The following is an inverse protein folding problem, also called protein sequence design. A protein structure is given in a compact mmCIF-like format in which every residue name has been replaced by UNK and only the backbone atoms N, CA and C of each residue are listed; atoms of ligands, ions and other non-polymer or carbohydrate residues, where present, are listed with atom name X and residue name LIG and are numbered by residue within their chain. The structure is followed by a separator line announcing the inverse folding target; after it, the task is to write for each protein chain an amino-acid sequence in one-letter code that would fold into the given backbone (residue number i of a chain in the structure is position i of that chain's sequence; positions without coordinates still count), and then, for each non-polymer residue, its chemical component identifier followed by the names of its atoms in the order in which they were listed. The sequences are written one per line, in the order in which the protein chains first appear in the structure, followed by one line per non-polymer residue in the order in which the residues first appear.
data_IF_773669453818
#
_entry.id   IF_773669453818
#
_cell.length_a   1.000
_cell.length_b   1.000
_cell.length_c   1.000
_cell.angle_alpha   90.00
_cell.angle_beta   90.00
_cell.angle_gamma   90.00
#
_symmetry.space_group_name_H-M   'P 1'
#
loop_
_entity.id
_entity.type
_entity.pdbx_description
1 polymer ?
#
# COMPACT_ATOMS: atom_id res chain seq x y z
N UNK A 1 -12.08 -71.53 21.15
CA UNK A 1 -10.72 -70.90 21.43
C UNK A 1 -10.62 -69.81 20.54
N UNK A 2 -10.47 -69.75 19.65
CA UNK A 2 -9.89 -68.71 18.25
C UNK A 2 -11.01 -67.64 18.54
N UNK A 3 -12.15 -67.70 18.20
CA UNK A 3 -13.25 -66.21 18.46
C UNK A 3 -13.37 -65.35 19.28
N UNK A 4 -12.94 -66.65 20.83
CA UNK A 4 -13.34 -65.75 22.03
C UNK A 4 -11.80 -64.77 22.04
N UNK A 5 -10.54 -65.04 21.63
CA UNK A 5 -9.54 -64.29 21.34
C UNK A 5 -9.38 -63.08 20.65
N UNK A 6 -9.90 -63.12 19.35
CA UNK A 6 -10.64 -62.35 18.61
C UNK A 6 -11.52 -61.18 18.54
N UNK A 7 -12.63 -61.51 19.92
CA UNK A 7 -13.28 -60.90 20.52
C UNK A 7 -12.81 -60.14 21.64
N UNK A 8 -11.91 -60.95 22.62
CA UNK A 8 -11.17 -60.33 23.92
C UNK A 8 -10.27 -59.27 22.90
N UNK A 9 -9.65 -59.24 22.66
CA UNK A 9 -8.69 -58.29 21.21
C UNK A 9 -8.59 -56.99 20.73
N UNK A 10 -10.13 -57.22 20.21
CA UNK A 10 -11.23 -56.28 19.76
C UNK A 10 -11.60 -55.32 20.41
N UNK A 11 -12.35 -56.23 21.82
CA UNK A 11 -12.47 -55.30 23.28
C UNK A 11 -11.82 -54.46 23.39
N UNK A 12 -10.39 -55.45 23.38
CA UNK A 12 -9.00 -54.64 24.38
C UNK A 12 -8.62 -53.20 23.28
N UNK A 13 -8.39 -53.73 21.95
CA UNK A 13 -8.36 -52.26 21.17
C UNK A 13 -9.64 -51.39 21.27
N UNK A 14 -10.69 -51.58 21.04
CA UNK A 14 -11.70 -50.92 21.51
C UNK A 14 -11.76 -49.82 22.49
N UNK A 15 -11.80 -50.38 23.59
CA UNK A 15 -11.52 -49.36 25.18
C UNK A 15 -10.22 -48.89 25.24
N UNK A 16 -9.36 -49.80 24.85
CA UNK A 16 -8.18 -48.86 24.60
C UNK A 16 -7.84 -47.50 23.94
N UNK A 17 -8.90 -47.31 23.26
CA UNK A 17 -8.79 -46.00 21.65
C UNK A 17 -9.86 -44.99 22.23
N UNK A 18 -10.87 -45.65 23.17
CA UNK A 18 -11.57 -44.35 24.09
C UNK A 18 -10.90 -43.79 24.99
N UNK A 19 -9.56 -44.18 25.80
CA UNK A 19 -8.87 -43.72 26.69
C UNK A 19 -7.74 -42.62 26.51
N UNK A 20 -7.23 -42.28 24.76
CA UNK A 20 -6.40 -42.01 24.20
C UNK A 20 -7.03 -40.18 24.18
N UNK A 21 -7.97 -39.90 24.18
CA UNK A 21 -8.45 -38.66 23.99
C UNK A 21 -9.04 -38.26 25.82
N UNK A 22 -8.12 -37.96 26.64
CA UNK A 22 -8.32 -37.04 28.14
C UNK A 22 -9.46 -35.76 27.53
N UNK A 23 -10.54 -35.81 28.44
CA UNK A 23 -11.33 -34.79 28.39
C UNK A 23 -10.57 -32.89 28.23
N UNK A 24 -9.23 -33.23 28.33
CA UNK A 24 -8.29 -31.97 28.32
C UNK A 24 -7.45 -32.14 27.04
N UNK A 25 -7.59 -32.98 26.12
CA UNK A 25 -6.55 -33.37 24.82
C UNK A 25 -6.64 -31.98 24.23
N UNK A 26 -7.89 -31.19 23.94
CA UNK A 26 -8.07 -30.02 23.31
C UNK A 26 -7.70 -28.27 23.69
N UNK A 27 -7.21 -28.73 25.28
CA UNK A 27 -6.39 -27.68 26.12
C UNK A 27 -5.35 -27.07 25.31
N UNK A 28 -4.44 -27.77 24.76
CA UNK A 28 -3.23 -27.20 24.46
C UNK A 28 -3.40 -26.83 23.13
N UNK A 29 -4.38 -27.62 22.57
CA UNK A 29 -4.33 -26.96 20.98
C UNK A 29 -5.25 -25.57 21.13
N UNK A 30 -6.18 -25.32 21.76
CA UNK A 30 -7.10 -24.34 21.73
C UNK A 30 -5.85 -23.07 22.40
N UNK A 31 -5.11 -23.34 23.71
CA UNK A 31 -4.19 -22.74 23.87
C UNK A 31 -2.70 -22.11 22.49
N UNK A 32 -2.70 -23.27 21.61
CA UNK A 32 -1.73 -23.19 20.85
C UNK A 32 -2.55 -22.04 19.39
N UNK A 33 -3.75 -22.62 19.57
CA UNK A 33 -4.90 -21.66 18.67
C UNK A 33 -4.61 -20.32 19.16
N UNK A 34 -4.82 -19.51 20.10
CA UNK A 34 -5.14 -18.43 20.86
C UNK A 34 -3.70 -18.06 20.86
N UNK A 35 -2.69 -18.59 21.01
CA UNK A 35 -1.37 -17.53 21.02
C UNK A 35 -0.96 -17.59 19.42
N UNK A 36 -1.62 -18.40 18.39
CA UNK A 36 -1.45 -17.97 16.95
C UNK A 36 -1.94 -16.79 16.68
N UNK A 37 -3.50 -16.68 17.10
CA UNK A 37 -4.48 -15.57 16.92
C UNK A 37 -3.86 -14.45 17.68
N UNK A 38 -3.41 -14.37 19.08
CA UNK A 38 -2.59 -13.48 19.37
C UNK A 38 -1.66 -12.80 18.72
N UNK A 39 -0.59 -13.96 18.12
CA UNK A 39 0.52 -13.46 17.28
C UNK A 39 -0.05 -12.99 16.34
N UNK A 40 -0.88 -13.44 15.07
CA UNK A 40 -1.62 -12.77 13.87
C UNK A 40 -2.16 -11.50 13.96
N UNK A 41 -2.79 -11.69 15.45
CA UNK A 41 -3.26 -10.08 15.68
C UNK A 41 -2.06 -8.97 15.95
N UNK A 42 -0.87 -9.18 16.45
CA UNK A 42 -0.33 -8.12 17.03
C UNK A 42 1.22 -8.36 16.72
N UNK A 43 1.91 -9.18 16.27
CA UNK A 43 3.13 -9.15 15.37
C UNK A 43 2.81 -9.26 13.68
N UNK A 44 1.75 -10.09 13.14
CA UNK A 44 1.84 -9.22 11.55
C UNK A 44 1.59 -8.00 11.44
N UNK A 45 1.96 -7.37 10.02
CA UNK A 45 1.61 -6.68 9.18
C UNK A 45 0.68 -6.76 9.19
N UNK A 46 -0.83 -5.33 9.28
CA UNK A 46 -1.99 -5.38 8.89
C UNK A 46 -1.70 -4.66 7.49
N UNK A 47 -2.02 -5.06 6.16
CA UNK A 47 -2.31 -5.28 5.37
C UNK A 47 -3.35 -4.85 4.80
N UNK A 48 -4.65 -3.59 4.86
CA UNK A 48 -5.57 -4.20 4.36
C UNK A 48 -6.09 -3.00 3.10
N UNK A 49 -6.12 -3.51 2.05
CA UNK A 49 -6.89 -2.76 1.38
C UNK A 49 -8.18 -2.87 0.51
N UNK A 50 -8.75 -1.67 0.20
CA UNK A 50 -9.97 -1.34 -0.05
C UNK A 50 -9.89 -1.14 -1.54
N UNK A 51 -10.95 -1.83 -2.45
CA UNK A 51 -10.84 -1.56 -3.72
C UNK A 51 -11.79 -0.31 -4.10
N UNK A 52 -11.83 0.02 -5.46
CA UNK A 52 -13.03 0.58 -5.79
C UNK A 52 -14.68 0.02 -5.82
N UNK A 53 -14.51 -1.44 -6.05
CA UNK A 53 -16.06 -2.43 -5.62
C UNK A 53 -15.96 -2.49 -4.15
N UNK A 54 -15.24 -1.91 -3.42
CA UNK A 54 -15.08 -2.48 -1.87
C UNK A 54 -15.86 -0.67 -1.20
N UNK A 55 -15.98 0.24 -1.82
CA UNK A 55 -16.11 1.65 -1.40
C UNK A 55 -17.58 1.71 -1.82
N UNK A 56 -18.49 2.21 -0.96
CA UNK A 56 -19.43 3.39 -1.14
C UNK A 56 -20.24 3.25 -2.60
N UNK A 57 -19.99 2.27 -3.47
CA UNK A 57 -21.44 2.27 -4.45
C UNK A 57 -22.01 1.46 -4.01
N UNK A 58 -23.25 1.58 -4.47
CA UNK A 58 -24.91 0.92 -4.53
C UNK A 58 -24.85 0.59 -5.74
N UNK A 59 -25.26 -0.55 -6.10
CA UNK A 59 -25.73 -1.06 -7.56
C UNK A 59 -27.16 -1.05 -7.60
N UNK A 60 -27.41 -1.08 -8.81
CA UNK A 60 -28.51 -0.83 -9.11
C UNK A 60 -28.75 -2.19 -10.11
N UNK A 61 -30.34 -2.71 -10.07
CA UNK A 61 -30.99 -3.96 -10.71
C UNK A 61 -30.00 -4.23 -12.18
N UNK A 62 -29.09 -5.39 -11.83
CA UNK A 62 -28.90 -6.05 -13.08
C UNK A 62 -27.13 -5.82 -13.31
N UNK A 63 -26.84 -4.65 -12.23
CA UNK A 63 -25.18 -4.44 -12.53
C UNK A 63 -24.46 -5.04 -11.43
N UNK A 64 -23.03 -5.31 -11.63
CA UNK A 64 -22.11 -5.81 -10.56
C UNK A 64 -21.42 -4.41 -10.05
N UNK A 65 -21.11 -4.31 -9.11
CA UNK A 65 -20.50 -3.14 -8.32
C UNK A 65 -18.80 -2.33 -9.40
N UNK A 66 -18.59 -3.16 -10.03
CA UNK A 66 -17.28 -3.29 -10.75
C UNK A 66 -18.00 -2.25 -11.71
N UNK A 67 -19.11 -2.52 -12.61
CA UNK A 67 -19.15 -1.89 -13.61
C UNK A 67 -20.66 -0.39 -12.96
N UNK A 68 -21.23 -1.03 -11.98
CA UNK A 68 -21.58 0.66 -10.86
C UNK A 68 -20.32 1.36 -10.87
N UNK A 69 -19.19 1.31 -10.66
CA UNK A 69 -18.21 2.05 -10.27
C UNK A 69 -17.39 2.45 -11.81
N UNK A 70 -17.19 1.84 -12.41
CA UNK A 70 -16.96 1.95 -14.10
C UNK A 70 -17.57 3.47 -14.41
N UNK A 71 -18.81 3.23 -14.50
CA UNK A 71 -20.26 3.97 -14.78
C UNK A 71 -20.04 5.27 -14.70
N UNK A 72 -19.81 5.51 -12.92
CA UNK A 72 -20.02 6.49 -12.12
C UNK A 72 -18.72 7.46 -12.48
N UNK A 73 -17.59 6.60 -12.42
CA UNK A 73 -16.24 7.44 -13.23
C UNK A 73 -16.13 7.87 -14.02
N UNK A 74 -16.96 7.32 -15.11
CA UNK A 74 -17.14 7.82 -16.39
C UNK A 74 -18.14 8.78 -16.98
N UNK A 75 -19.57 8.54 -15.89
CA UNK A 75 -20.31 9.62 -15.86
C UNK A 75 -20.09 11.04 -15.17
N UNK A 76 -18.92 11.24 -14.50
CA UNK A 76 -18.63 12.36 -13.90
C UNK A 76 -18.60 13.67 -14.40
N UNK A 77 -19.41 14.39 -14.20
CA UNK A 77 -18.85 15.66 -15.08
C UNK A 77 -17.82 16.17 -14.44
N UNK A 78 -16.90 16.37 -14.86
CA UNK A 78 -15.61 17.18 -13.77
C UNK A 78 -16.10 18.74 -14.37
N UNK A 79 -16.53 19.59 -12.84
CA UNK A 79 -16.77 20.88 -13.07
C UNK A 79 -15.34 21.91 -13.38
N UNK A 80 -15.47 22.68 -12.96
CA UNK A 80 -14.13 23.51 -13.12
C UNK A 80 -13.44 23.16 -11.51
N UNK A 81 -12.82 22.18 -11.78
CA UNK A 81 -11.86 21.81 -10.32
C UNK A 81 -10.37 22.13 -10.55
N UNK A 82 -10.06 22.69 -9.08
CA UNK A 82 -8.49 22.89 -9.18
C UNK A 82 -8.03 21.62 -10.09
N UNK A 83 -5.98 22.35 -10.16
CA UNK A 83 -5.20 21.18 -10.41
C UNK A 83 -5.57 19.71 -9.53
N UNK A 84 -5.61 19.01 -10.21
CA UNK A 84 -5.86 17.24 -10.08
C UNK A 84 -4.25 16.92 -8.68
N UNK A 85 -3.35 17.73 -9.23
CA UNK A 85 -2.56 17.38 -8.34
C UNK A 85 -1.76 18.43 -7.53
N UNK A 86 -1.96 18.43 -6.33
CA UNK A 86 -0.43 19.66 -5.68
C UNK A 86 0.44 19.53 -5.56
N UNK A 87 1.57 20.71 -5.52
CA UNK A 87 2.57 20.42 -5.40
C UNK A 87 3.30 19.99 -3.93
N UNK A 88 4.33 19.10 -4.10
CA UNK A 88 4.65 18.13 -2.91
C UNK A 88 4.86 17.31 -3.24
N UNK A 89 4.79 16.83 -1.68
CA UNK A 89 5.91 15.32 -1.39
C UNK A 89 4.82 14.35 -1.48
N UNK A 90 4.76 13.23 -2.39
CA UNK A 90 3.64 12.24 -2.36
C UNK A 90 4.89 10.75 -1.80
N UNK A 91 3.79 10.34 -1.13
CA UNK A 91 4.00 8.84 -0.73
C UNK A 91 3.87 8.14 -1.64
N UNK A 92 5.05 7.62 -1.98
CA UNK A 92 4.99 6.42 -3.62
C UNK A 92 4.88 4.82 -3.02
N UNK A 93 5.94 4.66 -1.89
CA UNK A 93 5.40 3.28 -1.21
C UNK A 93 6.55 3.56 0.41
N UNK A 94 6.12 2.04 0.76
CA UNK A 94 7.24 2.04 1.85
C UNK A 94 8.60 1.59 1.53
N UNK A 95 9.79 1.88 1.97
CA UNK A 95 10.91 1.83 1.49
C UNK A 95 11.14 -0.04 2.05
N UNK A 96 10.48 -0.43 2.81
CA UNK A 96 10.81 -1.96 2.77
C UNK A 96 10.06 -2.96 1.62
N UNK A 97 9.21 -2.53 1.08
CA UNK A 97 8.66 -2.45 -0.10
C UNK A 97 9.50 -2.95 -0.76
N UNK A 98 10.64 -2.20 -1.32
CA UNK A 98 11.17 -1.85 -2.12
C UNK A 98 12.69 -3.01 -1.98
N UNK A 99 12.93 -4.13 -2.29
CA UNK A 99 14.72 -4.62 -1.78
C UNK A 99 15.74 -3.62 -2.28
N UNK A 100 16.66 -3.73 -2.22
CA UNK A 100 18.25 -3.69 -3.30
C UNK A 100 17.79 -4.51 -4.18
N UNK A 101 18.62 -3.68 -5.26
CA UNK A 101 18.21 -4.90 -6.83
C UNK A 101 16.73 -5.07 -7.35
N UNK A 102 15.72 -4.68 -7.09
CA UNK A 102 14.42 -4.70 -7.02
C UNK A 102 13.92 -3.55 -7.85
N UNK A 103 13.11 -3.75 -9.12
CA UNK A 103 12.11 -2.28 -9.49
C UNK A 103 10.35 -3.35 -9.86
N UNK A 104 9.94 -1.88 -9.59
CA UNK A 104 8.56 -1.86 -9.66
C UNK A 104 8.38 -0.61 -10.07
N UNK A 105 6.83 -1.08 -10.99
CA UNK A 105 5.82 0.05 -11.70
C UNK A 105 5.01 0.71 -10.49
N UNK A 106 4.89 1.93 -10.42
CA UNK A 106 4.00 2.87 -9.93
C UNK A 106 3.27 3.52 -10.76
N UNK A 107 1.87 3.66 -10.04
CA UNK A 107 0.65 5.06 -10.86
C UNK A 107 0.65 5.93 -9.78
N UNK A 108 1.20 7.01 -10.17
CA UNK A 108 1.27 8.09 -8.99
C UNK A 108 0.66 9.14 -10.32
N UNK A 109 0.33 10.72 -9.47
CA UNK A 109 0.24 11.80 -10.51
C UNK A 109 0.13 11.72 -11.63
N UNK A 110 -0.68 11.53 -12.14
CA UNK A 110 -0.97 10.90 -13.64
C UNK A 110 0.00 10.19 -14.40
N UNK A 111 1.16 9.93 -13.70
CA UNK A 111 2.31 8.92 -14.34
C UNK A 111 2.56 7.73 -14.22
N UNK A 112 3.00 7.35 -14.75
CA UNK A 112 3.44 5.24 -14.58
C UNK A 112 4.78 5.62 -14.76
N UNK A 113 5.04 5.19 -13.11
CA UNK A 113 6.88 5.51 -12.42
C UNK A 113 7.58 4.24 -12.34
N UNK A 114 8.54 4.39 -12.60
CA UNK A 114 9.79 3.28 -12.18
C UNK A 114 10.57 3.68 -11.66
N UNK A 115 10.15 2.82 -9.99
CA UNK A 115 10.55 2.93 -8.54
C UNK A 115 11.83 1.69 -8.54
N UNK A 116 12.75 2.20 -8.56
CA UNK A 116 14.08 0.93 -8.35
C UNK A 116 14.41 1.29 -7.41
N UNK A 117 15.61 0.62 -6.79
CA UNK A 117 16.58 0.53 -5.48
C UNK A 117 17.71 -0.14 -6.10
N UNK A 118 19.10 0.71 -6.09
CA UNK A 118 20.08 0.52 -6.75
C UNK A 118 20.82 -1.17 -5.65
N UNK A 119 22.01 -1.65 -5.98
CA UNK A 119 22.42 -2.42 -5.31
C UNK A 119 22.95 -2.15 -4.01
N UNK A 120 23.34 -1.07 -4.33
CA UNK A 120 24.02 0.02 -2.72
C UNK A 120 23.22 0.19 -1.97
N UNK A 121 21.72 0.13 -2.45
CA UNK A 121 20.18 0.34 -1.40
C UNK A 121 20.04 1.77 -2.05
N UNK A 122 20.55 2.89 -2.78
CA UNK A 122 19.86 4.11 -2.80
C UNK A 122 18.86 3.52 -3.71
N UNK A 123 17.59 4.12 -3.64
CA UNK A 123 16.23 4.19 -3.89
C UNK A 123 16.31 5.38 -5.32
N UNK A 124 15.59 5.35 -6.49
CA UNK A 124 15.50 6.27 -7.60
C UNK A 124 13.59 5.76 -8.33
N UNK A 125 13.89 7.14 -8.69
CA UNK A 125 12.05 6.84 -9.12
C UNK A 125 12.25 7.84 -10.79
N UNK A 126 12.45 7.03 -11.96
CA UNK A 126 12.50 7.09 -13.37
C UNK A 126 10.90 7.72 -13.69
N UNK A 127 10.50 8.16 -14.89
CA UNK A 127 9.69 7.86 -15.51
C UNK A 127 9.71 6.47 -16.38
N UNK A 128 8.35 5.71 -16.47
CA UNK A 128 8.71 4.07 -16.41
C UNK A 128 8.54 3.83 -17.75
N UNK A 129 8.12 4.33 -18.75
CA UNK A 129 8.88 4.35 -20.07
C UNK A 129 9.62 4.52 -20.82
N UNK A 130 10.35 3.73 -21.48
CA UNK A 130 11.88 3.84 -22.08
C UNK A 130 11.60 4.62 -23.66
N UNK A 131 12.56 5.88 -23.34
CA UNK A 131 12.14 6.65 -25.03
C UNK A 131 12.61 5.82 -26.11
N UNK A 132 13.39 4.86 -25.96
CA UNK A 132 13.54 4.07 -27.46
C UNK A 132 12.00 3.17 -28.07
N UNK A 133 10.99 2.82 -27.65
CA UNK A 133 10.45 1.65 -27.78
C UNK A 133 8.54 1.62 -26.98
N UNK A 134 9.04 2.33 -25.41
CA UNK A 134 7.80 2.89 -25.10
C UNK A 134 7.87 1.68 -23.83
N UNK A 135 8.78 0.27 -23.79
CA UNK A 135 8.97 -0.38 -23.05
C UNK A 135 8.87 0.32 -21.42
N UNK A 136 7.91 -0.29 -20.28
CA UNK A 136 8.14 -0.40 -19.45
C UNK A 136 8.85 -0.99 -18.44
N UNK A 137 9.83 0.19 -18.09
CA UNK A 137 11.00 -0.53 -17.33
C UNK A 137 10.64 -1.09 -15.94
N UNK A 138 9.97 -0.30 -15.15
CA UNK A 138 9.62 -0.77 -13.63
C UNK A 138 8.42 -1.44 -13.75
N UNK A 139 8.18 -2.21 -14.74
CA UNK A 139 7.33 -3.55 -14.85
C UNK A 139 8.16 -4.47 -15.30
N UNK A 140 9.06 -4.89 -15.87
CA UNK A 140 9.91 -6.06 -16.72
C UNK A 140 11.51 -5.34 -16.58
N UNK A 141 12.07 -4.52 -16.09
CA UNK A 141 13.47 -4.03 -16.09
C UNK A 141 13.92 -4.61 -14.92
N UNK A 142 15.56 -4.85 -15.21
CA UNK A 142 16.24 -5.16 -13.96
C UNK A 142 17.05 -4.40 -13.64
N UNK A 143 17.41 -4.27 -12.21
CA UNK A 143 18.75 -3.21 -11.72
C UNK A 143 19.76 -3.53 -11.95
N UNK A 144 20.79 -3.00 -12.70
CA UNK A 144 22.27 -3.26 -12.71
C UNK A 144 22.86 -1.97 -11.98
N UNK A 145 23.83 -2.30 -11.26
CA UNK A 145 24.35 -1.31 -10.42
C UNK A 145 23.27 -0.11 -10.18
N UNK A 146 23.92 1.22 -10.87
CA UNK A 146 23.23 2.34 -10.48
C UNK A 146 22.41 2.90 -11.46
N UNK A 147 21.80 1.62 -12.66
CA UNK A 147 20.59 1.76 -13.56
C UNK A 147 19.84 0.84 -13.67
N UNK A 148 18.86 1.07 -14.70
CA UNK A 148 17.36 0.33 -14.37
C UNK A 148 17.85 -0.13 -15.80
N UNK A 149 17.75 -1.39 -16.09
CA UNK A 149 17.66 -1.62 -17.15
C UNK A 149 16.61 -2.08 -18.09
N UNK A 150 16.17 -1.53 -19.47
CA UNK A 150 14.98 -1.86 -19.97
C UNK A 150 14.97 -3.24 -20.13
N UNK A 151 13.76 -3.89 -20.03
CA UNK A 151 13.66 -5.06 -20.59
C UNK A 151 13.79 -6.00 -22.10
N UNK A 152 13.78 -4.75 -23.08
CA UNK A 152 13.00 -4.98 -24.25
C UNK A 152 14.45 -4.71 -25.35
N UNK A 153 15.39 -3.98 -25.08
CA UNK A 153 16.72 -3.97 -25.43
C UNK A 153 17.90 -3.46 -25.01
N UNK A 154 17.85 -3.81 -23.49
CA UNK A 154 18.68 -4.01 -22.68
C UNK A 154 19.09 -2.26 -22.60
N UNK A 155 18.52 -1.00 -23.19
CA UNK A 155 19.15 -0.52 -22.31
C UNK A 155 19.62 0.72 -20.93
N UNK A 156 20.19 1.15 -20.33
CA UNK A 156 20.80 1.20 -19.00
C UNK A 156 20.47 2.70 -18.78
N UNK A 157 19.43 3.47 -17.83
CA UNK A 157 19.20 4.50 -17.35
C UNK A 157 19.56 4.86 -15.86
N UNK A 158 20.23 5.66 -15.74
CA UNK A 158 21.05 5.95 -14.52
C UNK A 158 20.04 6.50 -13.61
N UNK A 159 19.96 6.26 -12.36
CA UNK A 159 19.10 6.75 -11.33
C UNK A 159 19.02 8.09 -10.97
N UNK A 160 20.10 8.57 -10.83
CA UNK A 160 19.92 9.91 -10.28
C UNK A 160 19.70 10.98 -11.21
N UNK A 161 19.86 11.01 -12.44
CA UNK A 161 19.38 11.95 -13.78
C UNK A 161 18.99 11.51 -14.73
N UNK A 162 18.41 10.08 -14.61
CA UNK A 162 17.69 9.41 -15.94
C UNK A 162 18.41 9.70 -17.57
N UNK A 163 19.86 9.63 -17.53
CA UNK A 163 20.49 9.71 -18.34
C UNK A 163 21.05 7.87 -18.97
N UNK A 164 20.79 7.92 -20.12
CA UNK A 164 20.75 6.28 -21.07
C UNK A 164 22.58 6.50 -20.56
N UNK A 165 22.86 5.25 -19.91
CA UNK A 165 24.85 5.28 -19.66
C UNK A 165 24.41 3.88 -20.47
N UNK A 166 24.15 3.40 -20.91
CA UNK A 166 24.56 2.36 -21.41
C UNK A 166 23.35 1.54 -22.96
N UNK A 167 24.32 1.42 -24.16
CA UNK A 167 23.37 0.51 -25.54
C UNK A 167 23.55 -0.23 -25.74
N UNK A 168 23.22 -1.49 -25.02
CA UNK A 168 23.99 -2.87 -25.91
C UNK A 168 24.23 -3.26 -27.15
N UNK A 169 23.99 -2.81 -28.35
CA UNK A 169 23.95 -2.82 -29.64
C UNK A 169 25.32 -2.00 -30.05
N UNK A 170 25.12 -0.70 -29.38
CA UNK A 170 27.05 -0.08 -29.72
C UNK A 170 27.75 -0.89 -29.74
N UNK A 171 29.13 -0.33 -30.40
CA UNK A 171 29.67 -1.04 -29.67
C UNK A 171 30.95 -0.20 -28.86
N UNK A 172 31.79 -0.74 -28.55
CA UNK A 172 33.05 -0.06 -27.17
C UNK A 172 33.33 1.44 -27.63
N UNK A 173 32.71 2.13 -27.11
CA UNK A 173 32.97 3.83 -27.25
C UNK A 173 32.13 4.57 -27.99
N UNK A 174 31.03 3.84 -28.65
CA UNK A 174 30.11 4.29 -29.40
C UNK A 174 29.28 5.19 -28.69
N UNK A 175 28.96 6.24 -29.39
CA UNK A 175 28.08 7.43 -28.71
C UNK A 175 26.50 7.37 -28.46
N UNK A 176 26.40 7.84 -27.50
CA UNK A 176 24.88 7.64 -26.53
C UNK A 176 23.96 8.96 -27.38
N UNK A 177 23.04 9.32 -27.90
CA UNK A 177 22.49 10.18 -28.12
C UNK A 177 22.32 10.82 -26.70
N UNK A 178 22.32 12.33 -26.87
CA UNK A 178 21.74 13.14 -25.75
C UNK A 178 20.16 13.17 -25.34
N UNK A 179 19.48 12.62 -26.08
CA UNK A 179 18.15 13.03 -26.34
C UNK A 179 17.59 11.96 -25.69
N UNK A 180 18.55 9.98 -25.44
CA UNK A 180 19.08 9.26 -24.64
C UNK A 180 18.65 9.64 -23.16
N UNK A 181 17.46 9.93 -22.63
CA UNK A 181 16.71 10.35 -21.16
C UNK A 181 15.87 9.71 -20.92
N UNK A 182 15.40 9.32 -19.82
CA UNK A 182 14.12 9.56 -18.80
C UNK A 182 13.83 10.84 -17.79
N UNK A 183 12.74 11.36 -17.62
CA UNK A 183 12.70 12.34 -16.63
C UNK A 183 13.32 11.46 -15.19
N UNK A 184 14.12 11.42 -14.83
CA UNK A 184 14.22 11.59 -13.48
C UNK A 184 13.41 12.47 -12.05
N UNK A 185 13.09 11.90 -11.09
CA UNK A 185 11.90 12.84 -10.12
C UNK A 185 12.94 13.23 -9.01
N UNK A 186 12.78 13.87 -8.19
CA UNK A 186 13.82 14.07 -6.94
C UNK A 186 13.19 13.19 -5.88
N UNK A 187 13.63 12.65 -5.07
CA UNK A 187 13.03 11.52 -4.28
C UNK A 187 13.65 11.38 -2.74
N UNK A 188 12.99 11.54 -1.53
CA UNK A 188 13.86 11.36 -0.52
C UNK A 188 12.83 10.01 0.61
N UNK A 189 13.77 9.37 1.28
CA UNK A 189 13.37 8.02 2.16
C UNK A 189 13.63 8.73 2.99
N UNK A 190 12.39 8.66 4.03
CA UNK A 190 12.03 8.92 5.01
C UNK A 190 11.18 8.63 6.39
N UNK A 191 11.48 8.19 7.27
CA UNK A 191 10.09 8.07 8.14
C UNK A 191 9.73 6.49 7.74
N UNK A 192 10.59 5.94 7.41
CA UNK A 192 10.30 4.59 6.81
C UNK A 192 9.39 4.52 5.05
N UNK A 193 9.65 5.63 4.32
CA UNK A 193 9.00 5.59 3.69
C UNK A 193 9.68 6.33 2.44
N UNK A 194 9.39 5.94 0.69
CA UNK A 194 9.87 6.68 -0.02
C UNK A 194 8.87 7.42 -1.06
N UNK A 195 9.27 9.16 -0.80
CA UNK A 195 8.65 10.25 -1.30
C UNK A 195 8.84 10.82 -2.37
N UNK A 196 8.16 11.02 -3.26
CA UNK A 196 8.23 12.14 -4.80
C UNK A 196 8.01 13.45 -4.55
N UNK A 197 8.58 14.24 -4.97
CA UNK A 197 8.50 15.64 -4.87
C UNK A 197 7.71 15.88 -6.24
N UNK A 198 6.60 16.58 -6.24
CA UNK A 198 5.97 17.24 -7.73
C UNK A 198 6.03 18.70 -7.47
N UNK A 199 5.89 19.13 -8.81
CA UNK A 199 5.93 20.56 -8.63
C UNK A 199 5.35 20.83 -10.36
N UNK A 200 4.32 21.50 -10.43
CA UNK A 200 3.51 21.41 -11.94
C UNK A 200 4.38 22.56 -12.71
N UNK A 201 5.58 23.57 -12.84
CA UNK A 201 6.22 23.77 -12.92
C UNK A 201 7.88 23.51 -12.81
N UNK A 202 7.97 21.73 -12.21
CA UNK A 202 9.29 21.45 -12.30
C UNK A 202 10.66 22.15 -11.01
N UNK A 203 9.50 22.79 -9.97
CA UNK A 203 10.81 23.58 -8.76
C UNK A 203 11.15 22.78 -7.81
N UNK A 204 12.06 23.24 -7.74
CA UNK A 204 12.97 22.25 -6.25
C UNK A 204 11.48 22.54 -5.71
N UNK A 205 11.90 21.62 -4.50
CA UNK A 205 11.07 21.29 -2.70
C UNK A 205 11.15 22.66 -2.04
N UNK A 206 10.39 22.76 -1.63
CA UNK A 206 9.72 24.88 -0.85
C UNK A 206 9.86 24.41 0.71
N UNK A 207 9.69 22.88 0.95
CA UNK A 207 9.63 22.60 2.51
C UNK A 207 10.07 21.29 2.10
N UNK A 208 10.28 20.57 3.50
CA UNK A 208 10.90 18.92 3.50
C UNK A 208 9.79 18.19 4.78
N UNK A 209 10.02 17.50 3.98
CA UNK A 209 9.44 15.97 5.15
C UNK A 209 10.14 16.16 6.24
N UNK A 210 9.49 16.47 7.73
CA UNK A 210 9.78 16.02 9.42
C UNK A 210 10.38 14.59 9.26
N UNK A 211 11.59 14.53 9.74
CA UNK A 211 12.27 13.64 10.64
C UNK A 211 11.24 13.39 11.81
N UNK A 212 10.77 11.91 12.49
CA UNK A 212 10.13 11.29 12.99
C UNK A 212 11.20 10.61 13.62
N UNK A 213 11.55 10.94 15.13
CA UNK A 213 12.73 10.41 15.89
C UNK A 213 12.73 8.73 16.01
N UNK A 214 11.13 8.82 16.94
CA UNK A 214 11.26 7.81 17.34
C UNK A 214 10.70 6.56 16.20
N UNK A 215 10.33 6.86 14.72
CA UNK A 215 10.75 6.18 13.76
C UNK A 215 11.91 5.55 13.04
N UNK A 216 12.98 6.75 12.99
CA UNK A 216 13.99 6.47 12.88
C UNK A 216 15.10 5.77 13.62
N UNK A 217 15.10 5.69 14.95
CA UNK A 217 15.52 5.00 16.30
C UNK A 217 14.82 3.68 15.98
N UNK A 218 13.53 3.55 15.70
CA UNK A 218 13.36 2.06 15.71
C UNK A 218 12.34 1.69 17.18
N UNK A 219 11.75 3.01 17.51
CA UNK A 219 11.18 3.03 19.29
C UNK A 219 9.25 2.63 18.70
N UNK A 220 9.85 3.56 17.24
CA UNK A 220 8.13 3.09 16.88
C UNK A 220 8.33 2.30 15.53
N UNK A 221 7.91 0.97 15.27
CA UNK A 221 7.34 -0.09 14.60
C UNK A 221 6.44 0.09 13.57
N UNK A 222 6.71 -0.41 12.04
CA UNK A 222 5.71 -0.12 11.32
C UNK A 222 4.42 -1.53 11.58
N UNK A 223 3.44 -1.31 11.64
CA UNK A 223 2.71 -2.21 11.91
C UNK A 223 1.30 -2.73 10.83
N UNK A 224 1.74 -1.88 9.89
CA UNK A 224 0.66 -1.90 8.43
C UNK A 224 -0.06 -0.57 8.44
N UNK A 225 -0.89 -0.87 7.39
CA UNK A 225 -1.44 0.21 6.98
C UNK A 225 -3.01 -0.61 6.10
N UNK A 226 -4.00 0.45 5.93
CA UNK A 226 -4.83 0.49 5.54
C UNK A 226 -5.38 1.90 4.38
N UNK A 227 -5.10 0.73 3.02
CA UNK A 227 -5.45 1.63 1.41
C UNK A 227 -6.92 1.89 0.84
N UNK A 228 -7.27 2.79 0.49
CA UNK A 228 -8.52 2.99 -0.03
C UNK A 228 -8.32 3.82 -1.22
N UNK A 229 -9.09 2.76 -2.18
CA UNK A 229 -8.68 3.25 -3.55
C UNK A 229 -10.59 4.31 -3.63
N UNK A 230 -10.30 5.74 -3.90
CA UNK A 230 -11.46 6.28 -4.21
C UNK A 230 -11.39 7.02 -4.97
N UNK A 231 -12.66 7.67 -5.72
CA UNK A 231 -12.65 8.00 -7.09
C UNK A 231 -13.43 9.56 -6.97
N UNK A 232 -12.47 10.50 -6.13
CA UNK A 232 -12.71 11.57 -5.97
C UNK A 232 -11.43 12.46 -6.12
N UNK A 233 -11.85 14.34 -6.19
CA UNK A 233 -10.42 14.81 -6.33
C UNK A 233 -9.68 14.48 -5.05
N UNK A 234 -8.36 14.54 -4.89
CA UNK A 234 -7.31 14.83 -3.98
C UNK A 234 -8.00 15.54 -2.51
N UNK A 235 -8.36 16.90 -2.98
CA UNK A 235 -8.73 17.66 -2.03
C UNK A 235 -9.89 17.44 -1.20
N UNK A 236 -11.01 16.54 -1.68
CA UNK A 236 -12.15 16.52 -1.10
C UNK A 236 -12.01 15.37 0.72
N UNK A 237 -10.76 14.81 0.33
CA UNK A 237 -10.18 14.07 1.35
C UNK A 237 -9.83 14.80 2.89
N UNK A 238 -8.92 16.07 2.28
CA UNK A 238 -8.50 16.78 3.17
C UNK A 238 -9.49 17.42 3.87
N UNK A 239 -10.73 18.14 2.85
CA UNK A 239 -11.74 18.68 3.67
C UNK A 239 -12.71 18.57 5.44
N UNK A 240 -12.01 16.95 5.12
CA UNK A 240 -12.83 16.52 6.24
C UNK A 240 -11.95 16.92 7.75
N UNK A 241 -10.65 17.66 7.49
CA UNK A 241 -9.98 18.26 8.82
C UNK A 241 -10.79 19.58 9.65
N UNK A 242 -11.42 20.20 8.76
CA UNK A 242 -12.19 21.28 9.25
C UNK A 242 -13.42 20.91 9.76
N UNK A 243 -14.15 19.85 9.31
CA UNK A 243 -15.53 19.82 9.54
C UNK A 243 -15.37 18.84 10.70
N UNK A 244 -15.45 19.64 11.78
CA UNK A 244 -15.50 18.48 13.10
C UNK A 244 -17.16 18.20 13.50
N UNK A 245 -18.16 18.34 12.32
CA UNK A 245 -19.45 17.99 12.82
C UNK A 245 -19.76 16.63 12.31
N UNK A 246 -19.11 16.02 11.47
CA UNK A 246 -18.80 15.03 10.62
C UNK A 246 -18.44 13.61 11.67
N UNK A 247 -17.74 14.19 12.74
CA UNK A 247 -17.49 13.96 13.78
C UNK A 247 -18.09 12.90 15.20
N UNK A 248 -19.80 13.62 14.76
CA UNK A 248 -20.71 13.44 15.83
C UNK A 248 -21.68 12.44 14.88
N UNK A 249 -21.21 12.06 13.51
CA UNK A 249 -22.61 12.19 12.90
C UNK A 249 -21.51 10.27 12.30
N UNK A 250 -20.95 10.80 11.81
CA UNK A 250 -20.06 9.04 11.34
C UNK A 250 -19.52 8.22 12.04
N UNK A 251 -19.23 9.23 12.99
CA UNK A 251 -18.47 8.40 14.35
C UNK A 251 -19.34 8.08 15.58
N UNK A 252 -20.55 8.54 15.77
CA UNK A 252 -21.23 8.55 17.04
C UNK A 252 -21.41 7.22 17.55
N UNK A 253 -21.99 6.56 16.63
CA UNK A 253 -22.83 5.31 17.00
C UNK A 253 -21.31 3.78 17.65
N UNK A 254 -20.02 4.50 17.07
CA UNK A 254 -18.73 3.88 17.67
C UNK A 254 -17.84 3.96 16.67
N UNK A 255 -16.42 4.37 17.10
CA UNK A 255 -15.19 4.24 16.28
C UNK A 255 -14.94 2.66 15.36
N UNK A 256 -15.23 1.60 15.93
CA UNK A 256 -15.53 0.31 15.56
C UNK A 256 -16.64 0.06 14.28
N UNK A 257 -17.30 1.00 14.14
CA UNK A 257 -18.81 1.09 13.25
C UNK A 257 -17.98 0.93 11.93
N UNK A 258 -17.00 1.41 11.79
CA UNK A 258 -16.46 1.91 10.62
C UNK A 258 -16.89 3.19 9.50
N UNK A 259 -16.62 3.17 8.21
CA UNK A 259 -16.82 4.72 8.11
C UNK A 259 -17.62 4.15 6.83
N UNK A 260 -18.53 2.90 6.86
CA UNK A 260 -19.82 2.63 5.55
C UNK A 260 -20.84 3.11 5.76
N UNK A 261 -21.50 3.97 5.89
CA UNK A 261 -22.58 4.97 5.91
C UNK A 261 -23.52 3.65 5.76
N UNK A 262 -23.64 2.90 5.10
CA UNK A 262 -24.80 1.45 4.92
C UNK A 262 -24.87 0.98 6.38
N UNK A 263 -23.68 0.55 7.29
CA UNK A 263 -23.78 -0.19 8.48
C UNK A 263 -23.09 0.74 9.57
N UNK A 264 -22.67 1.71 9.58
CA UNK A 264 -22.68 2.50 10.64
C UNK A 264 -23.63 2.56 12.03
N UNK A 265 -25.17 2.52 11.74
CA UNK A 265 -26.19 2.16 12.72
C UNK A 265 -26.58 0.92 12.99
N UNK A 266 -25.56 -0.17 12.80
CA UNK A 266 -26.09 -1.42 13.38
C UNK A 266 -26.23 -1.64 14.47
N UNK A 267 -27.19 -3.01 14.91
CA UNK A 267 -27.33 -3.02 16.49
C UNK A 267 -26.10 -3.21 17.26
N UNK A 268 -24.84 -3.66 16.94
CA UNK A 268 -23.94 -3.86 17.65
C UNK A 268 -22.61 -2.78 17.48
N UNK A 269 -22.82 -2.06 16.85
CA UNK A 269 -22.16 -0.24 17.02
C UNK A 269 -22.73 0.04 18.44
N UNK A 270 -24.18 0.39 18.36
CA UNK A 270 -24.92 0.69 18.96
C UNK A 270 -24.66 0.92 20.69
N UNK A 271 -24.13 -0.05 21.48
CA UNK A 271 -23.43 -0.48 22.71
C UNK A 271 -22.39 0.48 23.21
N UNK A 272 -21.93 1.73 22.46
CA UNK A 272 -20.64 2.22 22.39
C UNK A 272 -20.51 3.07 21.73
N UNK A 273 -20.63 4.55 22.74
CA UNK A 273 -20.43 5.91 22.20
C UNK A 273 -19.56 6.44 22.13
N UNK A 274 -19.64 7.88 21.75
CA UNK A 274 -18.44 8.44 21.89
C UNK A 274 -18.76 9.93 21.76
N UNK A 275 -17.95 11.09 22.34
CA UNK A 275 -18.15 12.39 22.17
C UNK A 275 -16.60 13.20 21.78
N UNK A 276 -16.56 13.64 20.44
CA UNK A 276 -16.08 14.30 20.19
C UNK A 276 -15.62 15.97 20.41
N UNK A 277 -14.80 16.43 20.72
CA UNK A 277 -14.16 18.13 20.95
C UNK A 277 -13.30 18.12 20.54
N UNK A 278 -12.88 19.36 20.07
CA UNK A 278 -11.77 19.64 19.23
C UNK A 278 -11.15 21.18 19.21
N UNK A 279 -9.87 21.32 19.83
CA UNK A 279 -9.64 23.17 19.96
C UNK A 279 -8.60 23.08 18.49
N UNK A 280 -8.33 24.22 18.50
CA UNK A 280 -7.72 24.13 17.25
C UNK A 280 -6.37 25.08 17.86
N UNK A 281 -5.41 25.21 17.94
CA UNK A 281 -4.07 26.19 17.92
C UNK A 281 -3.03 26.37 16.66
N UNK A 282 -2.88 27.95 16.83
CA UNK A 282 -1.52 27.98 15.32
C UNK A 282 -0.74 27.01 15.80
N UNK A 283 0.26 26.12 15.15
CA UNK A 283 2.05 26.49 15.05
C UNK A 283 2.31 27.93 14.85
N UNK A 284 2.93 28.15 15.91
CA UNK A 284 3.68 28.87 15.59
C UNK A 284 4.78 28.69 14.57
N UNK A 285 4.91 29.53 13.36
CA UNK A 285 5.98 29.54 12.60
C UNK A 285 7.57 29.22 13.04
N UNK A 286 8.19 28.02 12.40
CA UNK A 286 9.29 27.85 12.73
C UNK A 286 10.15 29.51 12.77
#
# INVERSE_FOLDING_TARGET
MLPELLHQLVQQTVSGSESLLAPWAWAPALVLLIVLLVYGIFLRKLDYTRSLEDVGYITFDGLSRRDTANRIRRARKEGRVPPVYPNGWYLVMEGDQLKPGEAKSVQMIGKTLAVFRTESGEAHILDAYCPHFGANMGAGGRVVGDCIECPFHGWQFRGSDGRCARIPVLAEGGKIPEMARVTSHIVKEVNGGLYLWFDAEGREPTWDLPVIEEIETGEWSFKGRTRHFVNCHIEEINQNGADVGHLTTVHDPSFFGGTDLRYIFRWWSSFLWQKFSATWKPCTEP
#
